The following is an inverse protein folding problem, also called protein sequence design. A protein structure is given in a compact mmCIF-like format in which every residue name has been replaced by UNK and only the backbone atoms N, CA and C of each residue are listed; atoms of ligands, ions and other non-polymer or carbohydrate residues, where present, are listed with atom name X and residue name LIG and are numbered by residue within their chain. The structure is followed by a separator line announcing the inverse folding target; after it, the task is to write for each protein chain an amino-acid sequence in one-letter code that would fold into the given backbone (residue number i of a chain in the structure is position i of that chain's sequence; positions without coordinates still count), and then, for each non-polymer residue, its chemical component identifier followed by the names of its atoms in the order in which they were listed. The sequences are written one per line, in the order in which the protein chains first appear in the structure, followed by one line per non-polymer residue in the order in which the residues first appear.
data_IF_959755748816
#
_entry.id   IF_959755748816
#
_cell.length_a   1.000
_cell.length_b   1.000
_cell.length_c   1.000
_cell.angle_alpha   90.00
_cell.angle_beta   90.00
_cell.angle_gamma   90.00
#
_symmetry.space_group_name_H-M   'P 1'
#
loop_
_entity.id
_entity.type
_entity.pdbx_description
1 polymer ?
#
# COMPACT_ATOMS: atom_id res chain seq x y z
N UNK A 1 -0.12 -9.50 -9.14
CA UNK A 1 -0.12 -7.91 -8.81
C UNK A 1 1.47 -8.31 -8.02
N UNK A 2 1.78 -6.37 -7.99
CA UNK A 2 2.93 -6.37 -7.08
C UNK A 2 1.97 -5.90 -5.76
N UNK A 3 2.53 -6.28 -4.82
CA UNK A 3 2.43 -5.95 -3.39
C UNK A 3 3.37 -5.19 -2.42
N UNK A 4 3.49 -3.88 -2.11
CA UNK A 4 4.77 -3.53 -1.36
C UNK A 4 4.85 -4.27 0.52
N UNK A 5 6.27 -4.34 0.85
CA UNK A 5 6.21 -5.34 1.92
C UNK A 5 5.80 -4.59 2.73
N UNK A 6 5.76 -3.35 3.30
CA UNK A 6 5.11 -3.25 4.60
C UNK A 6 3.52 -4.04 4.79
N UNK A 7 2.80 -3.58 3.76
CA UNK A 7 1.49 -3.83 3.05
C UNK A 7 1.45 -5.45 3.93
N UNK A 8 2.29 -6.47 2.92
CA UNK A 8 2.47 -7.75 2.72
C UNK A 8 2.51 -7.81 4.29
N UNK A 9 3.57 -7.13 4.75
CA UNK A 9 3.92 -7.78 6.16
C UNK A 9 2.66 -7.76 7.12
N UNK A 10 2.44 -6.61 7.37
CA UNK A 10 0.99 -6.57 8.24
C UNK A 10 0.19 -7.45 7.81
N UNK A 11 -0.32 -7.94 6.86
CA UNK A 11 -1.24 -8.56 6.26
C UNK A 11 -0.95 -10.32 6.19
N UNK A 12 0.46 -10.33 6.36
CA UNK A 12 1.09 -11.92 6.04
C UNK A 12 0.74 -12.27 4.90
N UNK A 13 0.74 -11.37 3.93
CA UNK A 13 0.35 -11.91 2.66
C UNK A 13 2.06 -12.38 1.73
N UNK A 14 2.15 -13.37 1.06
CA UNK A 14 3.34 -14.32 0.67
C UNK A 14 3.02 -13.66 -1.24
N UNK A 15 4.02 -14.00 -1.76
CA UNK A 15 3.98 -14.45 -3.46
C UNK A 15 3.06 -15.97 -3.24
N UNK A 16 2.77 -15.51 -4.34
CA UNK A 16 1.77 -17.02 -4.84
C UNK A 16 -0.03 -16.95 -4.56
N UNK A 17 0.13 -16.36 -3.27
CA UNK A 17 -1.82 -15.75 -2.39
C UNK A 17 -2.40 -14.97 -3.63
N UNK A 18 -3.77 -15.34 -3.16
CA UNK A 18 -4.31 -14.66 -3.68
C UNK A 18 -5.59 -13.55 -3.11
N UNK A 19 -5.29 -12.11 -3.41
CA UNK A 19 -5.97 -11.63 -2.71
C UNK A 19 -7.01 -11.35 -3.29
N UNK A 20 -8.11 -10.57 -2.58
CA UNK A 20 -9.49 -9.80 -3.48
C UNK A 20 -9.55 -8.34 -3.30
N UNK A 21 -9.38 -7.91 -3.86
CA UNK A 21 -9.00 -6.45 -4.31
C UNK A 21 -11.08 -6.08 -4.56
N UNK A 22 -11.65 -5.41 -3.71
CA UNK A 22 -12.52 -4.38 -3.73
C UNK A 22 -12.57 -2.97 -4.77
N UNK A 23 -13.63 -2.54 -5.50
CA UNK A 23 -13.35 -1.34 -6.04
C UNK A 23 -14.34 -0.90 -5.89
N UNK A 24 -13.76 0.35 -4.73
CA UNK A 24 -15.01 1.40 -4.22
C UNK A 24 -15.69 2.48 -5.27
N UNK A 25 -14.77 2.87 -6.29
CA UNK A 25 -15.37 3.82 -7.14
C UNK A 25 -16.90 3.09 -7.82
N UNK A 26 -17.90 4.28 -7.93
CA UNK A 26 -19.21 4.25 -8.06
C UNK A 26 -19.47 3.10 -9.67
N UNK A 27 -18.89 3.61 -10.26
CA UNK A 27 -18.45 3.13 -12.00
C UNK A 27 -18.62 1.54 -12.18
N UNK A 28 -17.58 1.35 -10.77
CA UNK A 28 -17.28 -0.27 -10.90
C UNK A 28 -18.20 -0.70 -10.02
N UNK A 29 -19.37 -0.37 -9.47
CA UNK A 29 -20.38 -0.91 -8.48
C UNK A 29 -19.82 -2.17 -7.73
N UNK A 30 -18.36 -1.59 -6.93
CA UNK A 30 -18.52 -2.43 -6.08
C UNK A 30 -17.75 -4.02 -6.27
N UNK A 31 -17.22 -4.17 -7.61
CA UNK A 31 -17.07 -4.90 -8.24
C UNK A 31 -15.73 -5.44 -7.61
N UNK A 32 -15.53 -7.45 -7.53
CA UNK A 32 -14.27 -7.24 -6.55
C UNK A 32 -13.45 -8.25 -7.54
N UNK A 33 -12.66 -8.16 -7.67
CA UNK A 33 -11.13 -9.04 -8.04
C UNK A 33 -10.56 -9.70 -7.66
N UNK A 34 -10.15 -11.07 -8.07
CA UNK A 34 -9.29 -12.01 -7.19
C UNK A 34 -7.68 -11.81 -7.85
N UNK A 35 -6.76 -11.30 -7.26
CA UNK A 35 -5.71 -11.37 -8.06
C UNK A 35 -4.45 -11.90 -7.21
N UNK A 36 -3.66 -12.84 -7.97
CA UNK A 36 -2.09 -13.39 -7.80
C UNK A 36 -1.29 -12.78 -7.11
N UNK A 37 -0.47 -12.93 -6.14
CA UNK A 37 0.80 -11.68 -5.37
C UNK A 37 1.55 -12.82 -6.44
N UNK A 38 2.53 -11.44 -7.19
CA UNK A 38 3.39 -12.05 -8.41
C UNK A 38 4.83 -11.91 -7.53
N UNK A 39 5.04 -10.66 -6.76
CA UNK A 39 6.04 -9.99 -5.90
C UNK A 39 5.89 -9.20 -5.11
N UNK A 40 6.66 -9.64 -4.22
CA UNK A 40 6.47 -8.14 -2.99
C UNK A 40 7.93 -7.41 -3.29
N UNK A 41 7.63 -5.98 -3.01
CA UNK A 41 9.17 -5.27 -3.22
C UNK A 41 8.89 -4.44 -2.21
N UNK A 42 9.93 -3.92 -1.34
CA UNK A 42 10.13 -2.88 -0.89
C UNK A 42 9.89 -1.28 -1.74
N UNK A 43 9.54 -0.89 -0.70
CA UNK A 43 8.50 0.57 -1.30
C UNK A 43 10.10 1.55 -1.11
N UNK A 44 10.29 2.14 -2.18
CA UNK A 44 11.66 3.34 -2.51
C UNK A 44 11.62 4.28 -1.10
N UNK A 45 10.46 4.10 -0.64
CA UNK A 45 10.31 5.54 0.15
C UNK A 45 10.81 5.44 1.26
N UNK A 46 10.34 3.72 2.07
CA UNK A 46 11.59 3.13 3.14
C UNK A 46 12.93 3.23 3.17
N UNK A 47 13.42 2.47 1.78
CA UNK A 47 14.75 2.72 1.49
C UNK A 47 15.22 4.44 1.53
N UNK A 48 14.38 5.33 1.15
CA UNK A 48 14.90 6.71 1.42
C UNK A 48 15.02 7.23 2.82
N UNK A 49 14.15 6.96 3.69
CA UNK A 49 13.76 7.05 5.29
C UNK A 49 14.71 6.84 5.95
N UNK A 50 15.79 5.56 5.47
CA UNK A 50 16.76 4.79 6.19
C UNK A 50 17.96 5.70 5.75
N UNK A 51 18.14 6.06 4.64
CA UNK A 51 19.22 7.08 3.57
C UNK A 51 18.99 8.21 4.44
N UNK A 52 17.96 9.07 4.44
CA UNK A 52 18.10 10.37 4.95
C UNK A 52 17.54 10.52 6.48
N UNK A 53 18.09 9.76 7.94
CA UNK A 53 17.30 9.63 9.05
C UNK A 53 16.86 11.44 9.56
N UNK A 54 17.28 12.55 9.27
CA UNK A 54 16.96 14.11 9.98
C UNK A 54 15.97 14.38 8.35
N UNK A 55 15.41 13.77 7.48
CA UNK A 55 14.47 13.76 6.94
C UNK A 55 13.06 13.46 7.30
N UNK A 56 13.21 12.56 8.62
CA UNK A 56 12.31 11.26 9.21
C UNK A 56 11.32 12.25 9.69
N UNK A 57 11.30 13.33 10.39
CA UNK A 57 10.10 14.10 10.60
C UNK A 57 8.99 15.06 9.64
N UNK A 58 9.83 15.50 8.32
CA UNK A 58 9.00 15.95 7.69
C UNK A 58 7.88 14.89 6.47
N UNK A 59 8.87 14.18 5.91
CA UNK A 59 9.03 13.14 5.34
C UNK A 59 7.32 12.14 6.09
N UNK A 60 7.56 11.89 6.89
CA UNK A 60 6.57 11.07 8.24
C UNK A 60 5.65 11.99 7.99
N UNK A 61 5.38 13.30 8.00
CA UNK A 61 4.12 14.24 8.46
C UNK A 61 3.56 14.01 6.64
N UNK A 62 4.30 14.15 5.61
CA UNK A 62 3.93 13.94 4.28
C UNK A 62 2.82 12.82 3.72
N UNK A 63 3.82 11.49 4.43
CA UNK A 63 3.30 10.42 4.39
C UNK A 63 1.91 10.10 5.35
N UNK A 64 2.17 10.46 6.60
CA UNK A 64 0.76 10.55 7.36
C UNK A 64 -0.03 11.63 7.11
N UNK A 65 0.01 12.64 6.23
CA UNK A 65 -1.00 13.31 5.55
C UNK A 65 -1.37 12.53 4.52
N UNK A 66 -1.16 12.03 3.85
CA UNK A 66 -1.46 11.20 2.17
C UNK A 66 -2.41 9.96 2.93
N UNK A 67 -2.36 9.58 4.52
CA UNK A 67 -2.62 7.96 5.15
C UNK A 67 -3.83 8.50 5.64
N UNK A 68 -4.07 10.09 6.02
CA UNK A 68 -5.12 10.46 7.10
C UNK A 68 -5.84 11.10 6.24
N UNK A 69 -5.95 11.67 4.87
CA UNK A 69 -7.10 12.09 3.62
C UNK A 69 -7.68 11.09 4.04
N UNK A 70 -9.03 11.20 4.29
CA UNK A 70 -10.31 9.93 4.42
C UNK A 70 -10.13 9.47 2.46
N UNK A 71 -10.28 8.25 2.41
CA UNK A 71 -10.28 7.99 1.19
C UNK A 71 -11.87 8.38 0.44
N UNK A 72 -11.91 9.09 -0.87
CA UNK A 72 -13.07 9.64 -1.21
C UNK A 72 -14.11 8.64 -1.47
N UNK A 73 -13.76 8.01 -0.59
CA UNK A 73 -15.07 5.96 -0.38
C UNK A 73 -14.69 5.32 0.79
N UNK A 74 -14.99 6.62 1.93
CA UNK A 74 -16.04 5.98 3.19
C UNK A 74 -16.87 6.59 3.62
#
# INVERSE_FOLDING_TARGET
MLVPKSYADKHHISVGDIIRIKFTAPVLNNKAVDMKVLNIFQSVLESFILQYPGLHGELWRLVAEEESEPHPYD
#
